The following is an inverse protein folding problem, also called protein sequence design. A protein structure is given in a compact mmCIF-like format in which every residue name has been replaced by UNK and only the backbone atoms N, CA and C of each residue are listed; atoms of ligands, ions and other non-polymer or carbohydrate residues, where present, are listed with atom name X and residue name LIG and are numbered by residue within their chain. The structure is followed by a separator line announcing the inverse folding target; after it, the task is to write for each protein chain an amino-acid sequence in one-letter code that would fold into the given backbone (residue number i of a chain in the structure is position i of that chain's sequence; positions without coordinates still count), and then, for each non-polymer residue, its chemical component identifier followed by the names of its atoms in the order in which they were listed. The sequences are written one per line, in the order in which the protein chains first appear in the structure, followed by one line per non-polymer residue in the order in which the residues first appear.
data_IF_917234520336
#
_entry.id   IF_917234520336
#
_cell.length_a   1.000
_cell.length_b   1.000
_cell.length_c   1.000
_cell.angle_alpha   90.00
_cell.angle_beta   90.00
_cell.angle_gamma   90.00
#
_symmetry.space_group_name_H-M   'P 1'
#
loop_
_entity.id
_entity.type
_entity.pdbx_description
1 polymer ?
#
# COMPACT_ATOMS: atom_id res chain seq x y z
N UNK A 1 -24.03 20.74 19.40
CA UNK A 1 -22.39 21.52 19.66
C UNK A 1 -21.35 20.28 18.96
N UNK A 2 -21.52 19.14 19.66
CA UNK A 2 -20.66 18.18 19.12
C UNK A 2 -20.15 17.56 17.87
N UNK A 3 -21.53 17.53 17.11
CA UNK A 3 -21.19 17.17 16.00
C UNK A 3 -20.23 18.21 14.68
N UNK A 4 -20.18 19.49 14.90
CA UNK A 4 -19.60 20.71 14.19
C UNK A 4 -18.18 20.71 14.88
N UNK A 5 -17.81 20.38 15.85
CA UNK A 5 -16.46 19.92 16.57
C UNK A 5 -15.45 18.98 15.66
N UNK A 6 -16.57 17.55 15.69
CA UNK A 6 -16.34 16.17 14.87
C UNK A 6 -16.01 16.54 13.75
N UNK A 7 -16.65 17.24 12.92
CA UNK A 7 -16.59 17.49 11.66
C UNK A 7 -15.56 18.38 11.49
N UNK A 8 -15.29 19.54 12.51
CA UNK A 8 -13.84 20.12 12.34
C UNK A 8 -12.65 19.55 12.11
N UNK A 9 -12.44 18.79 13.68
CA UNK A 9 -11.30 17.84 13.76
C UNK A 9 -11.41 16.57 12.44
N UNK A 10 -12.32 16.25 11.84
CA UNK A 10 -12.04 15.05 10.46
C UNK A 10 -11.66 16.00 9.31
N UNK A 11 -11.99 17.03 9.68
CA UNK A 11 -11.29 18.35 8.13
C UNK A 11 -10.15 18.57 8.74
N UNK A 12 -9.71 18.59 9.59
CA UNK A 12 -8.02 18.88 10.01
C UNK A 12 -7.52 17.73 9.39
N UNK A 13 -7.68 16.73 10.32
CA UNK A 13 -7.14 15.16 10.47
C UNK A 13 -7.33 14.94 8.60
N UNK A 14 -7.60 15.25 7.82
CA UNK A 14 -7.58 14.74 6.33
C UNK A 14 -6.85 15.92 5.72
N UNK A 15 -6.41 17.23 6.27
CA UNK A 15 -6.13 17.99 5.13
C UNK A 15 -4.56 17.74 6.20
N UNK A 16 -4.13 17.47 6.85
CA UNK A 16 -3.00 16.90 7.53
C UNK A 16 -2.70 15.44 7.11
N UNK A 17 -3.40 14.60 6.71
CA UNK A 17 -3.16 13.64 5.75
C UNK A 17 -2.94 14.14 4.50
N UNK A 18 -3.30 14.90 3.47
CA UNK A 18 -2.98 15.06 2.62
C UNK A 18 -1.82 15.36 2.18
N UNK A 19 -1.53 16.48 3.87
CA UNK A 19 -0.07 17.26 2.92
C UNK A 19 0.72 16.77 3.98
N UNK A 20 1.01 15.75 4.60
CA UNK A 20 1.80 14.74 5.17
C UNK A 20 2.74 13.89 3.80
N UNK A 21 1.24 13.38 2.95
CA UNK A 21 1.50 12.14 2.01
C UNK A 21 1.06 13.19 0.59
N UNK A 22 1.87 14.10 -0.25
CA UNK A 22 1.19 14.34 -0.85
C UNK A 22 0.88 14.57 -2.66
N UNK A 23 2.12 13.11 -2.64
CA UNK A 23 1.80 12.41 -3.94
C UNK A 23 1.12 10.77 -3.33
N UNK A 24 0.67 11.03 -3.11
CA UNK A 24 -0.63 9.87 -2.59
C UNK A 24 -2.14 10.04 -3.14
N UNK A 25 -2.15 8.83 -3.35
CA UNK A 25 -3.77 8.44 -3.76
C UNK A 25 -5.00 8.15 -2.68
N UNK A 26 -5.87 9.46 -2.40
CA UNK A 26 -6.42 9.49 -0.56
C UNK A 26 -7.99 8.28 -1.30
N UNK A 27 -7.91 7.15 -0.46
CA UNK A 27 -8.81 5.74 -0.41
C UNK A 27 -9.91 6.04 0.49
N UNK A 28 -11.31 6.47 -0.14
CA UNK A 28 -12.17 6.36 1.29
C UNK A 28 -12.54 4.75 1.88
N UNK A 29 -12.16 4.68 3.24
CA UNK A 29 -12.32 3.29 3.73
C UNK A 29 -13.89 3.27 4.71
N UNK A 30 -14.94 2.93 3.42
CA UNK A 30 -16.30 2.67 4.23
C UNK A 30 -16.91 1.67 3.89
N UNK A 31 -16.91 1.07 5.16
CA UNK A 31 -18.68 -0.03 4.55
C UNK A 31 -20.11 0.52 4.27
N UNK A 32 -20.69 -0.06 3.35
CA UNK A 32 -21.90 0.97 3.53
C UNK A 32 -22.50 1.31 4.57
N UNK A 33 -22.98 2.46 5.11
CA UNK A 33 -23.58 2.65 6.60
C UNK A 33 -22.39 3.39 7.10
N UNK A 34 -21.10 2.62 7.69
CA UNK A 34 -20.34 3.14 8.71
C UNK A 34 -19.49 3.93 8.54
N UNK A 35 -19.55 4.87 9.59
CA UNK A 35 -18.00 5.99 9.67
C UNK A 35 -17.81 7.23 8.46
N UNK A 36 -17.97 7.90 8.69
CA UNK A 36 -18.19 8.92 7.74
C UNK A 36 -16.75 9.80 7.66
N UNK A 37 -15.78 9.50 6.98
CA UNK A 37 -14.64 10.00 7.51
C UNK A 37 -13.45 9.12 7.46
N UNK A 38 -13.23 7.85 7.14
CA UNK A 38 -12.18 6.75 7.20
C UNK A 38 -11.84 7.07 6.17
N UNK A 39 -10.23 7.75 6.03
CA UNK A 39 -9.65 7.76 4.34
C UNK A 39 -8.03 7.03 5.01
N UNK A 40 -7.50 6.48 3.87
CA UNK A 40 -6.48 5.85 3.43
C UNK A 40 -5.46 6.78 2.62
N UNK A 41 -4.05 7.03 2.76
CA UNK A 41 -3.21 7.52 1.42
C UNK A 41 -2.26 6.20 1.48
N UNK A 42 -2.41 6.17 -0.32
CA UNK A 42 -2.43 5.38 -1.12
C UNK A 42 -1.20 5.84 -1.91
N UNK A 43 0.55 4.72 -1.81
CA UNK A 43 1.42 5.51 -2.68
C UNK A 43 1.00 4.63 -4.40
N UNK A 44 1.76 4.96 -5.27
CA UNK A 44 1.68 4.59 -6.30
C UNK A 44 2.04 3.22 -6.72
N UNK A 45 2.26 2.58 -5.94
CA UNK A 45 2.49 0.81 -6.35
C UNK A 45 1.46 0.64 -5.57
N UNK A 46 0.26 0.95 -4.68
CA UNK A 46 -0.94 0.75 -4.03
C UNK A 46 -0.73 0.29 -2.97
N UNK A 47 0.43 0.51 -2.04
CA UNK A 47 0.99 0.68 -1.00
C UNK A 47 0.06 1.51 0.29
N UNK A 48 -0.41 0.91 1.23
CA UNK A 48 -0.70 1.87 2.45
C UNK A 48 0.32 2.59 3.20
N UNK A 49 0.69 3.85 3.05
CA UNK A 49 1.05 4.76 3.77
C UNK A 49 1.09 5.57 5.09
N UNK A 50 -0.28 5.80 4.83
CA UNK A 50 -0.90 6.84 5.81
C UNK A 50 -2.57 6.34 5.69
N UNK A 51 -3.41 6.66 6.87
CA UNK A 51 -4.62 6.61 7.69
C UNK A 51 -4.87 7.77 8.54
N UNK A 52 -6.10 8.19 8.12
CA UNK A 52 -7.01 8.88 9.32
C UNK A 52 -7.15 7.78 10.53
N UNK A 53 -7.81 9.22 11.52
CA UNK A 53 -7.91 8.05 12.79
C UNK A 53 -9.33 7.04 12.84
N UNK A 54 -10.29 7.50 12.16
CA UNK A 54 -11.45 6.68 11.64
C UNK A 54 -10.75 5.51 11.05
N UNK A 55 -10.14 5.55 9.84
CA UNK A 55 -9.95 4.22 9.42
C UNK A 55 -8.69 3.68 10.15
N UNK A 56 -8.14 3.91 11.33
CA UNK A 56 -6.93 3.51 11.81
C UNK A 56 -8.01 2.34 13.15
N UNK A 57 -8.92 3.20 13.64
CA UNK A 57 -9.96 2.28 14.34
C UNK A 57 -10.81 1.58 13.64
N UNK A 58 -11.45 1.59 12.62
CA UNK A 58 -12.00 0.63 11.80
C UNK A 58 -11.59 -0.66 11.49
N UNK A 59 -10.30 -0.29 10.61
CA UNK A 59 -9.48 -1.70 10.32
C UNK A 59 -8.71 -2.22 10.99
N UNK A 60 -8.37 -1.63 12.71
CA UNK A 60 -7.73 -2.54 13.49
C UNK A 60 -6.46 -1.61 12.99
N UNK A 61 -5.85 -0.79 12.18
CA UNK A 61 -4.13 -0.68 11.91
C UNK A 61 -3.54 0.10 12.91
N UNK A 62 -2.51 -1.03 13.14
CA UNK A 62 -1.07 -0.66 13.59
C UNK A 62 -0.28 0.09 12.92
N UNK A 63 0.75 0.54 13.66
CA UNK A 63 1.78 1.55 12.81
C UNK A 63 2.31 0.97 11.59
N UNK A 64 2.79 -0.21 12.08
CA UNK A 64 3.73 -1.32 10.90
C UNK A 64 2.95 -1.63 9.60
N UNK A 65 1.31 -1.13 9.72
CA UNK A 65 0.22 -1.21 8.19
C UNK A 65 0.61 -0.17 7.09
N UNK A 66 1.12 1.01 7.90
CA UNK A 66 0.99 1.80 7.16
C UNK A 66 2.36 2.60 6.52
N UNK A 67 3.26 1.61 6.38
CA UNK A 67 4.68 1.27 5.63
C UNK A 67 4.86 1.31 4.52
N UNK A 68 3.73 0.97 3.57
CA UNK A 68 3.76 0.77 1.86
C UNK A 68 3.72 -0.30 1.86
N UNK A 69 4.01 -1.46 2.67
CA UNK A 69 3.99 -3.32 2.47
C UNK A 69 2.60 -3.85 2.07
N UNK A 70 1.42 -3.09 2.82
CA UNK A 70 0.44 -3.72 2.88
C UNK A 70 -0.66 -2.76 1.80
N UNK A 71 -1.37 -3.79 0.88
CA UNK A 71 -2.27 -3.53 0.17
C UNK A 71 -3.14 -2.99 0.56
N UNK A 72 -4.18 -1.95 0.27
CA UNK A 72 -6.19 -1.59 0.40
C UNK A 72 -6.68 -3.10 0.98
N UNK A 73 -6.30 -3.57 -0.50
CA UNK A 73 -7.03 -5.21 -0.28
C UNK A 73 -6.98 -6.14 1.03
N UNK A 74 -5.73 -6.00 1.31
CA UNK A 74 -5.18 -6.91 2.29
C UNK A 74 -5.33 -6.17 3.63
N UNK A 75 -5.92 -4.93 4.05
CA UNK A 75 -6.25 -4.39 5.35
C UNK A 75 -7.90 -4.24 5.03
N UNK A 76 -8.70 -4.54 3.91
CA UNK A 76 -10.08 -5.03 3.84
C UNK A 76 -10.52 -5.97 4.44
N UNK A 77 -9.84 -7.37 4.46
CA UNK A 77 -10.42 -8.68 4.53
C UNK A 77 -10.27 -9.21 5.69
N UNK A 78 -10.31 -7.75 6.74
CA UNK A 78 -10.20 -8.00 8.40
C UNK A 78 -9.33 -8.69 8.66
N UNK A 79 -8.64 -9.70 8.39
CA UNK A 79 -7.44 -10.26 8.46
C UNK A 79 -6.06 -9.21 7.53
N UNK A 80 -5.34 -8.42 8.51
CA UNK A 80 -3.96 -8.04 8.15
C UNK A 80 -3.46 -8.90 8.15
N UNK A 81 -2.93 -9.64 7.47
CA UNK A 81 -2.51 -11.30 6.72
C UNK A 81 -0.84 -10.37 7.11
N UNK A 82 -0.21 -10.84 7.81
CA UNK A 82 1.72 -10.94 7.58
C UNK A 82 1.81 -10.35 6.48
N UNK A 83 2.74 -8.66 5.87
CA UNK A 83 2.62 -9.12 4.65
C UNK A 83 3.92 -9.97 4.32
N UNK A 84 3.74 -11.25 3.30
CA UNK A 84 4.49 -12.05 2.93
C UNK A 84 5.37 -10.86 2.22
N UNK A 85 6.22 -10.14 2.88
CA UNK A 85 7.66 -9.58 2.70
C UNK A 85 8.10 -10.16 1.36
N UNK A 86 8.21 -11.26 0.88
CA UNK A 86 8.42 -12.23 -0.20
C UNK A 86 7.17 -11.99 -1.24
N UNK A 87 6.13 -11.98 -1.46
CA UNK A 87 5.30 -11.75 -1.94
C UNK A 87 5.06 -10.35 -2.78
N UNK A 88 4.61 -9.63 -1.39
CA UNK A 88 4.12 -7.95 -2.40
C UNK A 88 5.64 -7.83 -2.85
N UNK A 89 6.58 -7.42 -1.97
CA UNK A 89 7.84 -7.14 -3.68
C UNK A 89 8.41 -7.60 -4.46
N UNK A 90 8.15 -9.68 -4.47
CA UNK A 90 7.68 -10.19 -5.54
C UNK A 90 6.51 -9.62 -6.60
N UNK A 91 5.51 -9.58 -6.18
CA UNK A 91 4.42 -8.75 -7.13
C UNK A 91 4.83 -7.64 -7.60
N UNK A 92 5.59 -6.66 -7.48
CA UNK A 92 5.87 -5.42 -7.33
C UNK A 92 6.68 -5.55 -8.84
N UNK A 93 7.84 -6.75 -8.64
CA UNK A 93 8.54 -6.63 -9.30
C UNK A 93 8.02 -7.75 -10.69
N UNK A 94 7.16 -8.57 -10.84
CA UNK A 94 6.51 -9.41 -11.51
C UNK A 94 6.07 -8.10 -12.83
N UNK A 95 4.99 -7.24 -12.07
CA UNK A 95 4.08 -5.97 -12.19
C UNK A 95 4.76 -5.14 -13.13
N UNK A 96 5.86 -4.68 -12.45
CA UNK A 96 6.56 -3.99 -13.41
C UNK A 96 7.47 -4.90 -14.69
N UNK A 97 8.22 -6.16 -14.12
CA UNK A 97 8.56 -6.71 -15.37
C UNK A 97 6.99 -7.13 -16.69
N UNK A 98 6.29 -7.37 -16.38
CA UNK A 98 5.03 -7.29 -17.53
C UNK A 98 4.89 -5.76 -17.71
N UNK A 99 5.09 -5.19 -17.19
CA UNK A 99 4.41 -3.65 -17.92
C UNK A 99 5.85 -3.51 -18.80
N UNK A 100 6.87 -3.61 -18.84
CA UNK A 100 8.20 -3.65 -19.48
C UNK A 100 8.59 -4.89 -20.18
N UNK A 101 7.02 -5.79 -20.54
CA UNK A 101 7.76 -6.83 -21.54
C UNK A 101 8.62 -7.72 -21.28
N UNK A 102 8.95 -7.77 -20.10
CA UNK A 102 10.30 -8.34 -19.80
C UNK A 102 11.63 -8.10 -19.70
N UNK A 103 11.73 -6.36 -19.87
CA UNK A 103 13.15 -5.69 -19.85
C UNK A 103 13.54 -5.16 -18.68
N UNK A 104 14.26 -5.91 -17.62
CA UNK A 104 14.77 -6.37 -16.51
C UNK A 104 15.58 -4.94 -16.40
N UNK A 105 16.05 -4.16 -17.29
CA UNK A 105 16.62 -3.00 -16.93
C UNK A 105 15.63 -1.60 -16.81
N UNK A 106 14.56 -1.55 -17.90
CA UNK A 106 13.55 -0.42 -17.80
C UNK A 106 12.48 -0.44 -16.38
N UNK A 107 12.24 -1.91 -15.96
CA UNK A 107 11.76 -2.29 -14.81
C UNK A 107 12.95 -1.94 -13.45
N UNK A 108 13.63 -2.35 -13.57
CA UNK A 108 14.57 -1.93 -12.43
C UNK A 108 14.76 -0.29 -12.03
N UNK A 109 14.74 0.44 -13.27
CA UNK A 109 14.41 2.16 -13.41
C UNK A 109 13.64 2.35 -12.91
N UNK A 110 12.31 1.89 -13.15
CA UNK A 110 10.85 1.64 -12.71
C UNK A 110 10.21 1.53 -11.06
N UNK A 111 11.32 1.15 -10.88
CA UNK A 111 11.59 0.54 -9.45
C UNK A 111 12.53 1.31 -8.88
N UNK A 112 13.01 2.11 -9.27
CA UNK A 112 13.95 2.84 -8.72
C UNK A 112 15.63 2.06 -7.71
N UNK A 113 15.98 1.09 -8.51
CA UNK A 113 16.75 0.22 -8.09
C UNK A 113 17.20 -0.46 -9.18
N UNK A 114 19.15 -0.94 -8.88
CA UNK A 114 19.84 -1.03 -10.36
C UNK A 114 19.45 -2.16 -10.37
N UNK A 115 19.99 -2.74 -11.68
CA UNK A 115 19.74 -3.92 -12.53
C UNK A 115 20.00 -5.45 -11.25
N UNK A 116 21.21 -5.22 -10.95
CA UNK A 116 22.44 -6.23 -10.32
C UNK A 116 21.43 -6.66 -9.04
N UNK A 117 20.42 -5.34 -8.35
CA UNK A 117 19.76 -5.71 -7.07
C UNK A 117 18.42 -6.46 -7.39
N UNK A 118 17.53 -6.16 -8.47
CA UNK A 118 16.90 -6.66 -9.12
C UNK A 118 17.28 -8.04 -9.87
N UNK A 119 18.01 -8.58 -10.18
CA UNK A 119 18.26 -10.01 -10.17
C UNK A 119 18.63 -10.92 -9.06
N UNK A 120 19.31 -10.62 -7.74
CA UNK A 120 19.71 -10.98 -6.62
C UNK A 120 17.93 -11.31 -6.44
N UNK A 121 17.45 -10.34 -5.99
CA UNK A 121 15.99 -10.61 -5.89
C UNK A 121 14.93 -11.85 -6.33
N UNK A 122 15.09 -11.27 -7.93
CA UNK A 122 14.51 -12.26 -8.66
C UNK A 122 15.21 -13.72 -8.31
N UNK A 123 16.20 -14.00 -8.80
CA UNK A 123 16.96 -15.25 -7.71
C UNK A 123 16.41 -15.88 -6.11
N UNK A 124 16.76 -14.75 -5.66
CA UNK A 124 16.08 -15.08 -4.11
C UNK A 124 14.37 -15.78 -4.29
N UNK A 125 13.49 -15.23 -4.75
CA UNK A 125 12.04 -15.68 -5.39
C UNK A 125 12.47 -16.78 -6.09
N UNK A 126 13.04 -16.86 -6.76
CA UNK A 126 13.05 -18.26 -8.01
C UNK A 126 13.66 -19.72 -7.40
N UNK A 127 14.34 -19.20 -5.99
CA UNK A 127 14.81 -20.58 -5.24
C UNK A 127 13.88 -21.07 -3.86
N UNK A 128 13.14 -20.13 -3.60
CA UNK A 128 12.15 -20.12 -2.74
C UNK A 128 10.71 -20.85 -3.28
N UNK A 129 10.23 -20.51 -4.55
CA UNK A 129 8.90 -21.43 -4.73
C UNK A 129 8.91 -21.69 -5.62
N UNK A 130 8.83 -23.46 -6.79
CA UNK A 130 8.75 -23.83 -7.97
C UNK A 130 8.24 -22.68 -8.92
N UNK A 131 8.33 -23.41 -10.52
CA UNK A 131 7.72 -22.53 -10.94
C UNK A 131 7.79 -21.10 -11.86
N UNK A 132 9.17 -20.98 -12.80
CA UNK A 132 9.63 -20.12 -13.66
C UNK A 132 10.14 -21.01 -15.14
N UNK A 133 9.07 -21.53 -15.57
CA UNK A 133 9.27 -21.68 -17.54
C UNK A 133 7.83 -22.41 -17.38
N UNK A 134 6.82 -22.07 -17.62
CA UNK A 134 6.24 -22.54 -18.34
C UNK A 134 4.77 -21.33 -19.15
#
# INVERSE_FOLDING_TARGET
MLGAVIDAARRIELRMLSNAHPTTKLVLASRAGENPGAVLAVDVYGGVVGATRAARVMLKLKPEHLTGNFSVEQLWDGEAREPDWGTTERRLIEAALARHRGNASAAARALGMSRSTLYRKLKHYAAGKGAWMA
#
